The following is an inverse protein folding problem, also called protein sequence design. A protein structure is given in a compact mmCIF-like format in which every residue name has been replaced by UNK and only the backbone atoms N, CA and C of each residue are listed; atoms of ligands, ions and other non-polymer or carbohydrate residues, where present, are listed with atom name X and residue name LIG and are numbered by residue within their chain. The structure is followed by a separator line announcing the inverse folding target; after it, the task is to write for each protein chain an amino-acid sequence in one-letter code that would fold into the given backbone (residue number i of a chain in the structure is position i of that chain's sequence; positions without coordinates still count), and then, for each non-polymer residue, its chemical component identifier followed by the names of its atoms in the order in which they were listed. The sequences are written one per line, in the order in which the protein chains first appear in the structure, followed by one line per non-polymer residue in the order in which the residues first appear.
data_IF_537336361753
#
_entry.id   IF_537336361753
#
_cell.length_a   1.000
_cell.length_b   1.000
_cell.length_c   1.000
_cell.angle_alpha   90.00
_cell.angle_beta   90.00
_cell.angle_gamma   90.00
#
_symmetry.space_group_name_H-M   'P 1'
#
loop_
_entity.id
_entity.type
_entity.pdbx_description
1 polymer ?
#
# COMPACT_ATOMS: atom_id res chain seq x y z
N UNK A 1 18.11 -12.10 19.71
CA UNK A 1 19.38 -12.69 20.01
C UNK A 1 19.27 -14.65 19.74
N UNK A 2 20.95 -14.64 19.43
CA UNK A 2 20.96 -16.33 19.24
C UNK A 2 21.65 -16.72 20.02
N UNK A 3 21.27 -17.81 20.19
CA UNK A 3 22.24 -18.53 21.23
C UNK A 3 23.73 -18.99 20.73
N UNK A 4 24.52 -19.11 21.66
CA UNK A 4 25.84 -18.87 21.17
C UNK A 4 26.40 -17.45 20.62
N UNK A 5 25.94 -16.92 20.10
CA UNK A 5 26.05 -15.56 19.12
C UNK A 5 26.23 -14.39 20.14
N UNK A 6 27.33 -13.78 19.93
CA UNK A 6 27.15 -11.91 20.41
C UNK A 6 26.69 -10.80 19.74
N UNK A 7 25.31 -10.38 20.58
CA UNK A 7 24.93 -9.14 19.76
C UNK A 7 23.61 -9.31 19.61
N UNK A 8 22.87 -8.70 18.97
CA UNK A 8 21.65 -8.37 18.62
C UNK A 8 21.60 -8.32 16.82
N UNK A 9 21.69 -9.75 16.31
CA UNK A 9 21.71 -9.62 14.72
C UNK A 9 20.30 -9.21 14.05
N UNK A 10 20.22 -8.78 13.23
CA UNK A 10 19.33 -8.14 12.37
C UNK A 10 18.32 -9.03 11.31
N UNK A 11 17.10 -9.37 11.90
CA UNK A 11 16.70 -10.86 11.07
C UNK A 11 16.65 -10.73 9.87
N UNK A 12 15.98 -9.83 9.57
CA UNK A 12 15.51 -9.67 8.16
C UNK A 12 17.74 -9.99 7.27
N UNK A 13 18.83 -9.84 8.06
CA UNK A 13 19.57 -10.25 6.76
C UNK A 13 20.58 -11.44 7.53
N UNK A 14 20.02 -11.89 8.49
CA UNK A 14 20.45 -13.27 9.24
C UNK A 14 19.72 -14.36 8.48
N UNK A 15 20.98 -15.18 7.95
CA UNK A 15 20.53 -16.42 7.30
C UNK A 15 20.20 -17.45 8.01
N UNK A 16 19.52 -18.15 8.08
CA UNK A 16 18.63 -19.23 9.01
C UNK A 16 19.89 -20.41 9.05
N UNK A 17 20.24 -20.80 10.07
CA UNK A 17 20.92 -22.41 10.25
C UNK A 17 20.44 -23.19 10.74
N UNK A 18 20.61 -24.97 10.26
CA UNK A 18 19.81 -25.94 11.26
C UNK A 18 20.92 -25.87 12.64
N UNK A 19 19.58 -26.27 13.58
CA UNK A 19 20.04 -26.07 14.91
C UNK A 19 19.95 -25.01 15.44
N UNK A 20 19.70 -23.63 14.51
CA UNK A 20 20.03 -22.40 15.26
C UNK A 20 18.55 -22.11 16.37
N UNK A 21 18.86 -21.73 17.62
CA UNK A 21 18.08 -21.69 18.79
C UNK A 21 17.57 -19.84 18.76
N UNK A 22 16.66 -18.85 18.92
CA UNK A 22 16.71 -17.98 18.53
C UNK A 22 15.80 -17.12 19.64
N UNK A 23 15.45 -16.34 20.41
CA UNK A 23 14.50 -15.63 21.36
C UNK A 23 14.98 -14.54 20.49
N UNK A 24 13.24 -13.81 20.60
CA UNK A 24 12.54 -12.75 19.68
C UNK A 24 12.24 -11.87 20.60
N UNK A 25 12.14 -12.09 21.93
CA UNK A 25 11.45 -11.87 23.26
C UNK A 25 12.52 -12.17 24.68
N UNK A 26 13.19 -10.43 24.93
CA UNK A 26 13.78 -10.53 26.17
C UNK A 26 14.16 -9.06 26.41
N UNK A 27 14.15 -9.01 28.14
CA UNK A 27 13.99 -7.72 28.53
C UNK A 27 15.01 -6.25 27.82
N UNK A 28 16.21 -7.79 27.16
CA UNK A 28 17.41 -6.67 26.24
C UNK A 28 16.37 -6.33 25.11
N UNK A 29 15.84 -7.09 24.50
CA UNK A 29 15.49 -7.02 23.24
C UNK A 29 14.44 -5.63 23.33
N UNK A 30 13.62 -5.65 24.20
CA UNK A 30 12.90 -4.91 24.46
C UNK A 30 12.74 -3.47 24.73
N UNK A 31 13.87 -3.27 25.77
CA UNK A 31 14.82 -1.81 25.83
C UNK A 31 14.99 -1.13 24.44
N UNK A 32 16.26 -2.44 23.88
CA UNK A 32 16.62 -2.18 22.08
C UNK A 32 15.94 -1.38 21.03
N UNK A 33 14.67 -2.60 21.12
CA UNK A 33 13.66 -1.88 19.93
C UNK A 33 12.85 -0.80 20.80
N UNK A 34 12.59 -0.51 22.04
CA UNK A 34 12.30 1.23 22.56
C UNK A 34 13.19 2.02 22.17
N UNK A 35 14.71 1.85 22.39
CA UNK A 35 15.41 2.86 22.00
C UNK A 35 15.56 3.07 20.47
N UNK A 36 15.56 2.06 19.69
CA UNK A 36 15.39 2.20 18.42
C UNK A 36 14.30 3.05 17.60
N UNK A 37 13.13 2.83 18.64
CA UNK A 37 11.65 3.49 17.83
C UNK A 37 11.88 5.15 18.52
N UNK A 38 12.54 5.46 19.65
CA UNK A 38 12.78 6.61 20.19
C UNK A 38 13.39 7.60 18.99
N UNK A 39 14.12 7.00 18.38
CA UNK A 39 15.58 7.55 17.84
C UNK A 39 14.48 7.95 16.11
N UNK A 40 13.53 6.81 15.73
CA UNK A 40 12.69 7.33 14.70
C UNK A 40 11.61 8.04 15.17
N UNK A 41 11.41 8.12 15.97
CA UNK A 41 10.06 9.28 16.55
C UNK A 41 10.72 10.37 16.66
N UNK A 42 12.02 10.46 17.07
CA UNK A 42 12.62 11.98 17.27
C UNK A 42 13.05 12.66 16.05
N UNK A 43 12.64 11.85 14.62
CA UNK A 43 13.10 12.42 13.75
C UNK A 43 11.31 12.54 12.62
N UNK A 44 10.77 12.51 12.96
CA UNK A 44 9.48 12.41 12.23
C UNK A 44 8.12 13.16 12.96
N UNK A 45 7.09 14.03 12.15
CA UNK A 45 6.51 15.18 12.57
C UNK A 45 5.74 14.23 13.15
N UNK A 46 5.27 14.74 14.65
CA UNK A 46 4.32 14.75 15.44
C UNK A 46 2.89 15.10 15.24
N UNK A 47 2.22 15.34 13.87
CA UNK A 47 1.02 15.44 13.83
C UNK A 47 0.40 14.32 13.23
N UNK A 48 0.65 13.81 13.64
CA UNK A 48 -0.43 11.97 13.83
C UNK A 48 -1.96 13.00 14.02
N UNK A 49 -2.66 13.38 14.21
CA UNK A 49 -3.83 14.08 14.25
C UNK A 49 -4.41 14.40 12.66
N UNK A 50 -4.03 14.61 12.29
CA UNK A 50 -3.77 16.07 10.73
C UNK A 50 -3.39 14.62 10.07
N UNK A 51 -2.39 14.07 9.96
CA UNK A 51 -2.14 12.87 8.98
C UNK A 51 -3.04 12.04 8.56
N UNK A 52 -2.99 11.58 6.96
CA UNK A 52 -4.29 10.69 6.47
C UNK A 52 -3.72 10.00 6.52
N UNK A 53 -2.21 9.03 7.20
CA UNK A 53 -2.07 7.43 7.64
C UNK A 53 -2.76 7.56 9.15
N UNK A 54 -3.04 8.40 9.86
CA UNK A 54 -3.51 8.04 11.49
C UNK A 54 -4.68 6.96 11.47
N UNK A 55 -4.38 5.65 12.22
CA UNK A 55 -4.86 4.68 11.73
C UNK A 55 -4.70 3.14 11.22
N UNK A 56 -3.99 4.47 10.19
CA UNK A 56 -3.14 2.65 9.13
C UNK A 56 -2.19 3.46 9.00
N UNK A 57 -1.33 3.49 10.18
CA UNK A 57 0.39 3.88 10.14
C UNK A 57 1.01 3.05 11.02
N UNK A 58 2.06 2.02 10.45
CA UNK A 58 2.77 0.87 11.01
C UNK A 58 3.84 1.46 11.69
N UNK A 59 4.56 2.53 11.45
CA UNK A 59 5.06 3.66 12.53
C UNK A 59 4.64 3.77 14.09
N UNK A 60 3.23 3.89 13.74
CA UNK A 60 2.58 4.24 15.43
C UNK A 60 2.00 2.99 15.37
N UNK A 61 1.61 1.68 15.11
CA UNK A 61 1.51 0.49 15.40
C UNK A 61 2.71 -0.08 16.39
N UNK A 62 4.12 0.34 15.98
CA UNK A 62 5.27 -0.14 16.33
C UNK A 62 5.67 0.47 17.94
N UNK A 63 5.26 1.78 17.87
CA UNK A 63 5.57 2.74 18.80
C UNK A 63 4.75 2.29 19.96
N UNK A 64 3.29 1.38 19.67
CA UNK A 64 2.62 1.17 20.71
C UNK A 64 2.94 0.30 21.18
N UNK A 65 3.44 -0.60 20.27
CA UNK A 65 3.76 -2.39 20.61
C UNK A 65 4.95 -2.33 21.44
N UNK A 66 6.00 -1.78 21.06
CA UNK A 66 7.12 -0.72 22.27
C UNK A 66 7.27 -0.65 23.44
N UNK A 67 5.59 0.10 23.57
CA UNK A 67 5.26 0.26 24.73
C UNK A 67 6.36 1.98 24.67
N UNK A 68 6.35 2.59 23.65
CA UNK A 68 6.36 4.28 23.64
C UNK A 68 5.37 5.16 23.98
N UNK A 69 4.80 6.18 25.03
CA UNK A 69 4.21 6.47 25.12
C UNK A 69 5.10 7.97 25.10
N UNK A 70 5.79 8.21 25.53
CA UNK A 70 6.78 10.23 25.58
C UNK A 70 7.62 9.91 24.72
N UNK A 71 7.74 11.45 24.13
CA UNK A 71 8.87 11.57 23.45
C UNK A 71 10.06 12.00 23.81
N UNK A 72 11.25 11.58 23.94
CA UNK A 72 12.03 12.09 24.54
C UNK A 72 13.50 12.83 23.89
N UNK A 73 13.50 12.99 22.53
CA UNK A 73 14.06 13.70 22.20
C UNK A 73 13.35 13.96 20.44
N UNK A 74 13.67 14.96 19.90
CA UNK A 74 12.98 15.56 18.97
C UNK A 74 11.74 15.71 19.47
N UNK A 75 11.76 16.39 20.46
CA UNK A 75 10.36 17.12 20.98
C UNK A 75 9.45 18.22 19.54
N UNK A 76 10.53 19.18 19.19
CA UNK A 76 9.86 19.87 18.52
C UNK A 76 8.98 19.38 16.74
N UNK A 77 9.21 18.19 17.12
CA UNK A 77 8.13 17.34 15.59
C UNK A 77 8.41 17.71 14.06
N UNK A 78 9.63 17.58 14.14
CA UNK A 78 10.20 17.62 12.48
C UNK A 78 11.07 16.58 12.06
N UNK A 79 11.30 16.37 10.78
CA UNK A 79 11.94 15.86 10.24
C UNK A 79 13.28 16.49 9.69
N UNK A 80 14.13 15.91 9.67
CA UNK A 80 15.63 16.38 9.00
C UNK A 80 15.19 16.81 7.64
N UNK A 81 14.98 15.96 6.66
CA UNK A 81 14.67 16.24 5.37
C UNK A 81 13.78 17.14 4.91
N UNK A 82 14.35 18.65 4.55
CA UNK A 82 13.33 19.52 4.04
C UNK A 82 12.05 18.93 3.38
N UNK A 83 10.58 18.88 3.38
CA UNK A 83 9.63 18.00 3.02
C UNK A 83 9.87 19.03 1.75
N UNK A 84 9.92 17.98 0.26
CA UNK A 84 9.64 17.89 -0.82
C UNK A 84 8.46 17.08 -1.07
N UNK A 85 6.97 17.75 -1.22
CA UNK A 85 5.64 16.75 -1.29
C UNK A 85 5.71 16.68 -2.81
N UNK A 86 6.08 15.48 -3.50
CA UNK A 86 5.75 15.19 -4.91
C UNK A 86 4.28 14.52 -5.30
N UNK A 87 3.54 15.62 -5.88
CA UNK A 87 1.95 14.87 -6.12
C UNK A 87 1.64 14.78 -7.53
N UNK A 88 2.77 14.25 -8.33
CA UNK A 88 2.73 14.20 -10.12
C UNK A 88 2.53 13.02 -9.91
N UNK A 89 2.38 11.79 -9.48
CA UNK A 89 1.70 10.35 -9.63
C UNK A 89 0.23 10.73 -9.79
N UNK A 90 -0.50 9.73 -10.68
CA UNK A 90 -1.53 10.33 -10.90
C UNK A 90 -2.69 9.45 -9.46
N UNK A 91 -1.84 8.61 -9.06
CA UNK A 91 -2.53 7.50 -7.93
C UNK A 91 -2.11 8.18 -6.41
N UNK A 92 -0.78 8.55 -6.19
CA UNK A 92 0.35 8.30 -4.97
C UNK A 92 0.56 9.71 -4.65
N UNK A 93 0.71 9.93 -3.76
CA UNK A 93 1.87 11.01 -3.27
C UNK A 93 2.99 10.49 -2.66
N UNK A 94 4.16 11.12 -2.25
CA UNK A 94 5.52 11.14 -2.10
C UNK A 94 5.84 12.33 -1.13
N UNK A 95 5.48 11.90 0.28
CA UNK A 95 6.11 13.00 0.98
C UNK A 95 7.63 12.86 2.00
N UNK A 96 8.33 12.97 1.59
CA UNK A 96 9.71 13.18 2.35
C UNK A 96 9.28 13.54 3.74
N UNK A 97 8.72 14.57 4.13
CA UNK A 97 8.71 14.82 5.69
C UNK A 97 8.31 13.83 6.58
N UNK A 98 7.46 12.71 6.00
CA UNK A 98 6.77 11.73 6.99
C UNK A 98 7.94 10.15 6.15
N UNK A 99 9.19 10.41 5.80
CA UNK A 99 10.32 9.29 5.67
C UNK A 99 11.13 9.09 6.61
N UNK A 100 11.39 7.80 7.15
CA UNK A 100 12.10 6.90 8.49
C UNK A 100 13.10 6.49 7.61
N UNK A 101 13.09 6.47 6.26
CA UNK A 101 14.26 6.18 5.51
C UNK A 101 14.40 4.51 5.82
N UNK A 102 13.43 3.96 5.85
CA UNK A 102 13.74 2.21 5.93
C UNK A 102 14.26 1.50 4.66
N UNK A 103 13.93 1.85 3.15
CA UNK A 103 14.16 1.18 2.73
C UNK A 103 13.29 0.26 1.90
N UNK A 104 12.15 0.24 2.42
CA UNK A 104 11.53 -0.75 2.17
C UNK A 104 10.66 -0.69 0.73
N UNK A 105 10.30 0.16 0.51
CA UNK A 105 9.69 1.28 -1.03
C UNK A 105 11.04 1.08 -1.72
N UNK A 106 12.35 1.18 -1.81
CA UNK A 106 12.86 0.80 -2.75
C UNK A 106 13.53 -0.61 -2.86
N UNK A 107 13.33 -1.66 -1.78
CA UNK A 107 14.06 -2.92 -1.94
C UNK A 107 12.41 -3.29 -2.66
N UNK A 108 11.15 -2.93 -2.50
CA UNK A 108 9.85 -2.86 -3.24
C UNK A 108 10.18 -2.61 -4.50
N UNK A 109 10.41 -1.96 -5.24
CA UNK A 109 11.01 -1.32 -6.63
C UNK A 109 11.99 -2.24 -7.21
N UNK A 110 12.94 -2.71 -6.26
CA UNK A 110 14.05 -3.49 -7.12
C UNK A 110 13.96 -4.49 -7.55
N UNK A 111 13.15 -4.95 -6.03
CA UNK A 111 13.72 -6.81 -6.02
C UNK A 111 12.20 -7.58 -6.16
N UNK A 112 11.04 -6.51 -6.67
CA UNK A 112 9.66 -7.13 -6.60
C UNK A 112 9.45 -6.43 -7.84
N UNK A 113 9.34 -5.44 -8.03
CA UNK A 113 8.82 -4.99 -9.29
C UNK A 113 10.06 -4.70 -10.66
N UNK A 114 11.09 -4.57 -10.34
CA UNK A 114 12.45 -4.68 -11.05
C UNK A 114 12.32 -3.33 -12.16
N UNK A 115 12.01 -2.36 -11.63
CA UNK A 115 12.33 -1.09 -12.48
C UNK A 115 13.39 0.05 -11.99
N UNK A 116 13.56 -0.23 -10.67
CA UNK A 116 14.59 0.91 -10.00
C UNK A 116 14.49 2.28 -10.02
N UNK A 117 12.73 2.76 -10.33
CA UNK A 117 12.77 4.09 -10.29
C UNK A 117 13.15 4.35 -8.83
N UNK A 118 13.20 3.61 -7.49
CA UNK A 118 13.56 4.58 -6.51
C UNK A 118 14.68 4.04 -5.92
N UNK A 119 15.60 4.89 -5.13
CA UNK A 119 16.87 4.75 -4.52
C UNK A 119 17.32 5.51 -3.30
N UNK A 120 18.62 5.16 -2.77
CA UNK A 120 18.75 6.08 -1.62
C UNK A 120 19.65 7.14 -1.79
N UNK A 121 19.24 8.33 -2.11
CA UNK A 121 20.31 9.12 -2.52
C UNK A 121 21.04 9.87 -1.18
N UNK A 122 22.10 10.27 -1.20
CA UNK A 122 23.14 11.52 -0.07
C UNK A 122 23.42 9.84 0.67
N UNK A 123 24.46 10.47 1.99
CA UNK A 123 24.35 9.24 2.85
C UNK A 123 25.20 9.84 4.20
N UNK A 124 25.07 8.76 5.18
CA UNK A 124 24.79 9.56 6.85
C UNK A 124 23.74 9.49 6.96
N UNK A 125 23.04 11.14 7.84
CA UNK A 125 22.13 11.50 8.39
C UNK A 125 21.45 12.11 7.26
N UNK A 126 22.06 12.49 6.17
CA UNK A 126 21.01 13.27 4.73
C UNK A 126 21.09 11.50 4.26
N UNK A 127 20.77 10.82 4.25
CA UNK A 127 20.09 9.65 3.13
C UNK A 127 18.77 9.88 3.00
N UNK A 128 18.33 10.26 1.46
CA UNK A 128 16.88 10.14 1.65
C UNK A 128 16.22 9.12 0.69
N UNK A 129 15.32 8.40 0.51
CA UNK A 129 14.77 8.09 -0.61
C UNK A 129 14.50 8.58 -1.84
N UNK A 130 14.77 8.56 -3.10
CA UNK A 130 14.52 9.68 -3.99
C UNK A 130 14.48 8.95 -5.18
N UNK A 131 13.54 9.26 -5.91
CA UNK A 131 13.13 9.14 -7.58
C UNK A 131 14.21 9.12 -8.13
N UNK A 132 14.27 8.70 -9.50
CA UNK A 132 15.50 8.49 -10.32
C UNK A 132 15.89 9.94 -10.50
N UNK A 133 17.34 10.04 -10.42
CA UNK A 133 17.80 11.59 -10.21
C UNK A 133 17.13 12.57 -10.10
N UNK A 134 16.71 12.57 -8.81
CA UNK A 134 15.88 13.15 -7.71
C UNK A 134 14.68 14.40 -8.73
N UNK A 135 14.00 13.34 -9.78
CA UNK A 135 12.82 14.19 -10.85
C UNK A 135 11.65 13.23 -9.91
N UNK A 136 10.61 14.12 -10.41
CA UNK A 136 9.12 14.00 -10.40
C UNK A 136 9.17 12.30 -10.54
N UNK A 137 7.84 11.61 -9.74
CA UNK A 137 7.54 10.22 -10.18
C UNK A 137 7.04 10.24 -11.40
N UNK A 138 6.71 10.94 -11.94
CA UNK A 138 5.93 11.08 -13.44
C UNK A 138 6.76 11.19 -14.56
N UNK A 139 7.85 11.85 -14.23
CA UNK A 139 9.43 11.88 -14.89
C UNK A 139 10.56 11.09 -14.79
N UNK A 140 9.86 10.18 -13.77
CA UNK A 140 11.28 8.85 -13.08
C UNK A 140 10.73 7.45 -14.41
N UNK A 141 11.48 6.57 -14.24
CA UNK A 141 10.98 5.00 -14.23
C UNK A 141 9.81 4.43 -14.15
N UNK A 142 9.28 5.35 -12.75
CA UNK A 142 7.82 4.47 -12.48
C UNK A 142 7.17 3.94 -13.23
N UNK A 143 6.20 2.77 -12.97
CA UNK A 143 5.75 2.20 -13.63
C UNK A 143 4.38 2.21 -12.64
N UNK A 144 4.42 3.10 -11.72
CA UNK A 144 3.16 3.02 -11.10
C UNK A 144 2.28 1.66 -10.81
N UNK A 145 3.19 0.83 -10.57
CA UNK A 145 2.90 -0.33 -9.79
C UNK A 145 1.79 -0.51 -8.43
N UNK A 146 2.26 0.60 -7.38
CA UNK A 146 2.28 0.56 -6.09
C UNK A 146 2.40 -0.45 -5.09
N UNK A 147 3.80 -0.94 -5.33
CA UNK A 147 4.28 -1.82 -4.60
C UNK A 147 5.08 -1.14 -3.85
N UNK A 148 5.53 0.09 -3.53
CA UNK A 148 6.45 0.89 -2.69
C UNK A 148 5.24 1.47 -1.97
N UNK A 149 4.11 1.97 -2.38
CA UNK A 149 2.75 2.53 -1.72
C UNK A 149 2.65 1.50 -0.59
N UNK A 150 2.16 0.65 -1.19
CA UNK A 150 1.95 -0.79 0.06
C UNK A 150 3.05 -1.12 0.72
N UNK A 151 4.31 -0.86 0.41
CA UNK A 151 5.30 -1.44 1.62
C UNK A 151 5.65 -0.32 2.50
N UNK A 152 5.29 0.96 2.19
CA UNK A 152 5.75 2.00 3.43
C UNK A 152 5.18 2.26 4.49
N UNK A 153 5.67 2.32 6.04
CA UNK A 153 5.55 2.10 6.72
C UNK A 153 4.47 3.40 7.36
N UNK A 154 4.67 4.38 6.72
CA UNK A 154 4.12 5.42 7.52
C UNK A 154 3.29 6.63 6.02
N UNK A 155 2.89 7.71 5.91
CA UNK A 155 2.56 8.19 4.97
C UNK A 155 3.11 8.40 3.86
N UNK A 156 4.49 8.74 3.72
CA UNK A 156 5.54 9.43 2.67
C UNK A 156 4.97 8.80 1.40
N UNK A 157 4.37 7.43 1.31
CA UNK A 157 3.67 7.12 -0.13
C UNK A 157 2.32 6.80 0.39
N UNK A 158 1.37 7.93 0.06
CA UNK A 158 0.39 7.42 0.36
C UNK A 158 -0.92 7.80 -1.03
N UNK A 159 -1.80 6.54 -0.86
CA UNK A 159 -2.91 6.79 -1.71
C UNK A 159 -4.10 8.32 -1.94
N UNK A 160 -3.78 8.15 -3.31
CA UNK A 160 -4.77 9.37 -3.19
C UNK A 160 -6.18 9.38 -3.13
N UNK A 161 -6.56 8.03 -3.38
CA UNK A 161 -8.18 7.79 -2.88
C UNK A 161 -8.15 7.90 -0.94
N UNK A 162 -7.61 7.38 -0.39
CA UNK A 162 -7.16 7.19 0.58
C UNK A 162 -6.84 8.83 1.56
N UNK A 163 -5.88 9.48 1.30
CA UNK A 163 -6.45 10.86 1.23
C UNK A 163 -8.09 11.47 0.95
N UNK A 164 -8.08 11.58 -0.16
CA UNK A 164 -9.67 11.70 -0.29
C UNK A 164 -10.63 11.09 0.58
N UNK A 165 -10.91 9.86 0.63
CA UNK A 165 -11.71 9.05 1.34
C UNK A 165 -11.95 8.69 2.42
N UNK A 166 -10.73 8.80 3.18
CA UNK A 166 -10.28 8.45 4.19
C UNK A 166 -9.73 6.43 4.45
N UNK A 167 -9.72 6.89 6.05
CA UNK A 167 -9.11 5.11 6.16
C UNK A 167 -10.17 4.36 5.92
N UNK A 168 -9.90 3.13 4.98
CA UNK A 168 -11.13 1.69 4.96
C UNK A 168 -11.14 0.87 6.14
N UNK A 169 -12.24 0.72 6.38
CA UNK A 169 -13.18 0.04 7.87
C UNK A 169 -13.80 -1.20 7.54
N UNK A 170 -13.54 -1.74 6.02
CA UNK A 170 -13.97 -2.87 5.43
C UNK A 170 -13.12 -3.67 4.87
N UNK A 171 -12.96 -4.76 4.82
CA UNK A 171 -12.38 -5.57 3.80
C UNK A 171 -13.05 -6.84 3.03
N UNK A 172 -13.19 -6.95 1.74
CA UNK A 172 -13.72 -7.80 0.74
C UNK A 172 -11.99 -8.51 0.03
N UNK A 173 -12.37 -9.68 0.01
CA UNK A 173 -11.30 -10.43 -0.98
C UNK A 173 -11.76 -10.69 -2.25
N UNK A 174 -11.49 -10.49 -3.70
CA UNK A 174 -11.38 -10.52 -5.07
C UNK A 174 -11.36 -10.48 -5.64
N UNK A 175 -11.31 -10.73 -7.28
CA UNK A 175 -10.06 -10.92 -8.31
C UNK A 175 -10.50 -9.88 -9.23
N UNK A 176 -9.17 -9.58 -9.95
CA UNK A 176 -9.00 -8.59 -10.42
C UNK A 176 -9.91 -8.93 -11.96
N UNK A 177 -10.54 -7.86 -12.62
CA UNK A 177 -11.52 -8.05 -13.20
C UNK A 177 -10.90 -8.00 -14.74
N UNK A 178 -9.24 -7.40 -14.81
CA UNK A 178 -8.83 -6.94 -16.31
C UNK A 178 -8.10 -7.88 -16.96
N UNK A 179 -7.67 -9.12 -16.71
CA UNK A 179 -7.24 -9.69 -17.32
C UNK A 179 -6.96 -11.46 -16.70
N UNK A 180 -6.71 -12.33 -17.59
CA UNK A 180 -6.70 -13.78 -17.54
C UNK A 180 -5.54 -14.40 -16.14
N UNK A 181 -4.63 -13.45 -15.76
CA UNK A 181 -3.71 -14.02 -14.73
C UNK A 181 -4.67 -14.42 -13.32
N UNK A 182 -5.83 -13.55 -12.94
CA UNK A 182 -6.62 -13.37 -11.69
C UNK A 182 -6.55 -13.16 -10.61
N UNK A 183 -5.41 -12.18 -10.76
CA UNK A 183 -4.61 -11.88 -9.47
C UNK A 183 -6.16 -11.21 -7.86
N UNK A 184 -6.06 -12.09 -7.04
CA UNK A 184 -6.26 -11.88 -5.70
C UNK A 184 -6.03 -10.46 -5.02
N UNK A 185 -6.93 -10.09 -5.09
CA UNK A 185 -6.63 -8.60 -4.34
C UNK A 185 -8.03 -8.45 -3.09
N UNK A 186 -7.41 -7.60 -1.98
CA UNK A 186 -8.20 -7.22 -1.06
C UNK A 186 -8.74 -5.85 -1.43
N UNK A 187 -10.29 -5.80 -1.52
CA UNK A 187 -10.45 -4.33 -1.73
C UNK A 187 -10.83 -4.09 -0.14
N UNK A 188 -10.74 -2.76 0.14
CA UNK A 188 -10.30 -2.41 1.53
C UNK A 188 -11.77 -1.14 0.68
N UNK A 189 -12.69 -1.15 1.75
CA UNK A 189 -14.25 -0.03 1.86
C UNK A 189 -13.85 0.72 2.87
N UNK A 190 -14.83 2.10 2.43
CA UNK A 190 -15.61 2.63 3.86
C UNK A 190 -16.68 2.96 3.50
N UNK A 191 -17.91 2.14 4.29
CA UNK A 191 -18.92 1.89 3.58
C UNK A 191 -19.28 0.91 2.53
N UNK A 192 -19.69 1.35 1.83
CA UNK A 192 -19.89 0.72 0.34
C UNK A 192 -19.26 0.89 -0.86
N UNK A 193 -18.17 2.18 -0.35
CA UNK A 193 -17.22 2.74 -1.60
C UNK A 193 -15.95 2.22 -1.20
N UNK A 194 -15.42 1.33 -2.72
CA UNK A 194 -14.08 0.71 -2.33
C UNK A 194 -12.93 2.29 -2.45
N UNK A 195 -12.23 2.26 -1.19
CA UNK A 195 -11.30 3.23 -1.13
C UNK A 195 -10.02 2.89 -1.90
N UNK A 196 -9.48 1.39 -1.34
CA UNK A 196 -7.98 1.17 -2.51
C UNK A 196 -8.43 -0.21 -2.65
N UNK A 197 -7.47 -0.77 -3.73
CA UNK A 197 -7.30 -2.47 -3.72
C UNK A 197 -5.73 -2.53 -3.53
N UNK A 198 -5.71 -3.88 -2.55
CA UNK A 198 -4.70 -4.05 -1.75
C UNK A 198 -4.38 -5.45 -2.34
N UNK A 199 -3.13 -6.00 -3.23
CA UNK A 199 -2.51 -7.31 -3.93
C UNK A 199 -3.01 -8.39 -2.27
N UNK A 200 -3.50 -9.54 -2.37
CA UNK A 200 -3.29 -10.46 -1.45
C UNK A 200 -2.07 -10.98 -1.59
N UNK A 201 -1.76 -10.91 -0.27
CA UNK A 201 -0.45 -11.83 -0.05
C UNK A 201 -0.55 -13.25 -0.06
N UNK A 202 -1.56 -13.67 -0.20
CA UNK A 202 -1.86 -14.93 -0.08
C UNK A 202 -2.67 -15.93 -1.45
N UNK A 203 -2.95 -14.60 -2.25
CA UNK A 203 -3.03 -15.29 -3.56
C UNK A 203 -1.75 -15.90 -4.30
N UNK A 204 -2.99 -16.61 -4.66
CA UNK A 204 -1.92 -18.17 -5.49
C UNK A 204 -1.42 -17.35 -6.86
N UNK A 205 -2.35 -16.78 -7.34
CA UNK A 205 -1.62 -16.24 -9.03
C UNK A 205 -0.84 -14.83 -8.69
N UNK A 206 -0.64 -14.07 -7.71
CA UNK A 206 0.30 -13.04 -7.99
C UNK A 206 0.82 -12.57 -6.53
N UNK A 207 0.92 -13.33 -5.40
CA UNK A 207 1.93 -13.48 -4.02
C UNK A 207 1.97 -11.95 -3.75
N UNK A 208 0.81 -11.18 -3.40
CA UNK A 208 0.60 -9.97 -2.99
C UNK A 208 1.25 -8.88 -4.19
N UNK A 209 1.54 -9.09 -5.61
CA UNK A 209 1.82 -8.05 -6.09
C UNK A 209 1.04 -7.88 -7.05
N UNK A 210 0.81 -6.77 -8.14
CA UNK A 210 0.08 -6.39 -8.91
C UNK A 210 0.64 -5.60 -10.43
N UNK A 211 -0.08 -4.99 -11.33
CA UNK A 211 0.09 -3.87 -12.43
C UNK A 211 -0.47 -3.24 -11.65
N UNK A 212 -0.43 -1.51 -12.51
CA UNK A 212 -0.98 -0.50 -12.20
C UNK A 212 -2.47 -0.45 -12.38
N UNK A 213 -3.15 -1.88 -13.12
CA UNK A 213 -4.32 -1.62 -14.01
C UNK A 213 -5.37 -2.16 -12.52
N UNK A 214 -5.15 -3.37 -11.73
CA UNK A 214 -5.22 -3.91 -10.82
C UNK A 214 -5.33 -3.15 -9.45
N UNK A 215 -4.42 -2.15 -9.51
CA UNK A 215 -3.77 -1.39 -8.55
C UNK A 215 -4.50 -0.11 -8.10
N UNK A 216 -4.88 0.31 -9.16
CA UNK A 216 -5.63 1.82 -9.33
C UNK A 216 -6.99 1.90 -10.09
N UNK A 217 -6.89 0.98 -11.14
CA UNK A 217 -8.18 1.72 -12.05
C UNK A 217 -9.13 0.83 -11.69
N UNK A 218 -9.67 0.58 -10.69
CA UNK A 218 -11.25 0.15 -10.54
C UNK A 218 -11.93 1.16 -10.39
N UNK A 219 -11.85 2.26 -10.00
CA UNK A 219 -13.06 3.22 -10.28
C UNK A 219 -14.20 2.74 -11.37
N UNK A 220 -14.07 2.12 -12.52
CA UNK A 220 -15.12 1.76 -13.24
C UNK A 220 -16.23 0.70 -12.91
N UNK A 221 -15.87 -0.02 -11.25
CA UNK A 221 -16.72 -0.51 -10.50
C UNK A 221 -17.72 0.43 -9.63
N UNK A 222 -17.83 1.38 -9.79
CA UNK A 222 -18.52 2.12 -8.74
C UNK A 222 -18.92 3.81 -9.39
N UNK A 223 -18.55 3.83 -10.73
CA UNK A 223 -18.68 4.68 -11.98
C UNK A 223 -20.18 5.22 -12.02
N UNK A 224 -20.57 6.32 -11.74
CA UNK A 224 -22.16 6.74 -12.07
C UNK A 224 -22.81 5.93 -13.15
N UNK A 225 -21.90 6.00 -13.93
CA UNK A 225 -22.11 5.84 -15.76
C UNK A 225 -22.37 3.87 -15.81
N UNK A 226 -22.25 3.43 -14.55
CA UNK A 226 -22.22 1.71 -14.42
C UNK A 226 -23.86 1.22 -14.77
N UNK A 227 -23.79 0.23 -15.65
CA UNK A 227 -24.62 -0.12 -15.68
C UNK A 227 -25.58 -1.36 -14.58
N UNK A 228 -26.18 -1.12 -13.77
CA UNK A 228 -26.53 -2.00 -12.33
C UNK A 228 -27.50 -2.62 -12.80
N UNK A 229 -28.71 -2.76 -13.45
CA UNK A 229 -29.96 -3.32 -13.99
C UNK A 229 -29.50 -3.74 -15.54
N UNK A 230 -30.20 -5.29 -15.27
CA UNK A 230 -29.95 -5.83 -17.14
C UNK A 230 -31.34 -5.27 -17.82
N UNK A 231 -30.67 -4.98 -19.29
CA UNK A 231 -31.41 -4.07 -20.09
C UNK A 231 -31.52 -5.07 -21.27
N UNK A 232 -32.52 -5.17 -22.00
CA UNK A 232 -33.15 -5.74 -23.26
C UNK A 232 -33.30 -4.83 -24.50
N UNK A 233 -33.06 -5.00 -25.63
CA UNK A 233 -33.05 -4.65 -26.57
C UNK A 233 -34.52 -5.58 -27.44
N UNK A 234 -34.87 -5.52 -28.84
CA UNK A 234 -35.45 -6.46 -29.29
C UNK A 234 -34.39 -6.08 -30.98
N UNK A 235 -34.13 -4.88 -30.87
CA UNK A 235 -32.97 -5.10 -32.42
C UNK A 235 -32.46 -4.23 -32.08
N UNK A 236 -31.11 -4.66 -32.89
CA UNK A 236 -29.85 -3.75 -33.21
C UNK A 236 -30.36 -1.76 -32.86
N UNK A 237 -31.27 -1.69 -33.46
CA UNK A 237 -31.71 -0.29 -33.76
C UNK A 237 -33.15 0.11 -32.52
N UNK A 238 -33.26 -0.55 -31.94
CA UNK A 238 -34.46 -0.60 -30.74
C UNK A 238 -33.76 0.20 -29.54
N UNK A 239 -33.94 1.43 -28.86
CA UNK A 239 -34.05 1.79 -27.78
C UNK A 239 -33.63 0.86 -26.65
N UNK A 240 -32.76 0.83 -25.71
CA UNK A 240 -32.66 -0.24 -24.45
C UNK A 240 -33.77 -0.06 -23.56
N UNK A 241 -34.36 -1.04 -22.60
CA UNK A 241 -35.77 -0.77 -22.01
C UNK A 241 -34.56 -1.38 -20.46
N UNK A 242 -34.85 -0.86 -19.09
CA UNK A 242 -34.19 -1.93 -17.45
C UNK A 242 -35.30 -3.01 -17.43
N UNK A 243 -35.02 -3.91 -17.32
CA UNK A 243 -36.10 -4.75 -16.84
C UNK A 243 -35.37 -5.66 -15.81
N UNK A 244 -36.11 -6.46 -15.48
CA UNK A 244 -35.74 -7.49 -14.27
C UNK A 244 -34.82 -8.43 -14.71
N UNK A 245 -34.24 -9.13 -13.74
CA UNK A 245 -32.92 -10.76 -14.41
C UNK A 245 -34.32 -11.35 -14.61
N UNK A 246 -34.97 -11.83 -14.11
CA UNK A 246 -36.12 -12.84 -14.73
C UNK A 246 -36.32 -12.42 -15.99
N UNK A 247 -36.62 -11.22 -16.08
CA UNK A 247 -37.12 -11.08 -17.74
C UNK A 247 -36.14 -11.04 -18.81
N UNK A 248 -34.51 -10.76 -17.98
CA UNK A 248 -33.45 -10.54 -18.62
C UNK A 248 -33.00 -11.90 -19.52
N UNK A 249 -33.31 -13.21 -18.32
CA UNK A 249 -32.98 -14.43 -18.57
C UNK A 249 -33.90 -14.91 -19.43
N UNK A 250 -35.38 -14.84 -19.58
CA UNK A 250 -36.16 -15.65 -19.56
C UNK A 250 -35.98 -14.93 -21.61
N UNK A 251 -35.56 -13.75 -21.68
CA UNK A 251 -35.90 -12.92 -23.32
C UNK A 251 -34.13 -13.82 -23.90
N UNK A 252 -33.44 -14.54 -23.01
CA UNK A 252 -32.01 -14.44 -23.72
C UNK A 252 -32.37 -16.11 -24.20
N UNK A 253 -33.17 -16.58 -23.06
CA UNK A 253 -33.45 -18.25 -23.30
C UNK A 253 -33.97 -18.60 -24.54
N UNK A 254 -35.28 -17.32 -24.69
CA UNK A 254 -36.04 -17.54 -25.86
C UNK A 254 -35.75 -17.50 -27.17
N UNK A 255 -34.26 -16.33 -26.90
CA UNK A 255 -33.52 -16.44 -28.23
C UNK A 255 -32.78 -17.52 -28.72
N UNK A 256 -32.52 -17.89 -27.56
CA UNK A 256 -31.16 -19.43 -27.62
C UNK A 256 -32.00 -20.78 -28.40
N UNK A 257 -33.66 -20.62 -27.70
CA UNK A 257 -33.98 -21.52 -28.53
C UNK A 257 -34.95 -21.34 -29.64
N UNK A 258 -34.77 -20.70 -30.20
CA UNK A 258 -35.09 -20.08 -31.37
C UNK A 258 -34.63 -19.85 -32.19
N UNK A 259 -32.73 -20.65 -32.15
CA UNK A 259 -31.93 -20.88 -32.98
C UNK A 259 -32.19 -22.20 -33.27
#
# INVERSE_FOLDING_TARGET
EIEGRNGTPASCTTPCQEGMSVKTQTPRLDKLRKGVMELYISDHPLDCLTCPANGDCELQDMAGAVGLRDVRYGTEGENHLDGVKDESNPYFTFDTSKCIVCSRCVRACSEVQGTFALTIAGRGFGSRVSPSEQQPFLESECVSCGACVQACPTATLQEKSVIELGVPSRKVKTTCAYCGVGCSFVAELRGDEVVRMVPDKQGGANAGHSCVKGRFAWGYAQHQDRITTPMVRDSIDAAWREVSWEEAIGFAADRFNAI
#
